data_IF_968607140882
#
_entry.id   IF_968607140882
#
_cell.length_a   1.000
_cell.length_b   1.000
_cell.length_c   1.000
_cell.angle_alpha   90.00
_cell.angle_beta   90.00
_cell.angle_gamma   90.00
#
_symmetry.space_group_name_H-M   'P 1'
#
loop_
_entity.id
_entity.type
_entity.pdbx_description
1 polymer ?
#
# COMPACT_ATOMS: atom_id res chain seq x y z
N UNK A 1 -38.46 -5.76 -2.99
CA UNK A 1 -38.34 -4.59 -3.27
C UNK A 1 -36.44 -4.20 -3.52
N UNK A 2 -35.85 -4.48 -4.19
CA UNK A 2 -34.39 -4.83 -4.51
C UNK A 2 -33.69 -3.36 -4.33
N UNK A 3 -32.41 -3.65 -3.29
CA UNK A 3 -31.91 -2.56 -2.69
C UNK A 3 -30.47 -2.77 -3.82
N UNK A 4 -30.27 -1.91 -4.77
CA UNK A 4 -28.71 -1.42 -5.36
C UNK A 4 -27.65 -1.76 -4.19
N UNK A 5 -27.33 -2.51 -4.38
CA UNK A 5 -25.52 -2.27 -3.45
C UNK A 5 -24.90 -0.67 -3.55
N UNK A 6 -24.60 -0.28 -2.64
CA UNK A 6 -23.93 1.04 -2.69
C UNK A 6 -22.49 1.09 -3.96
N UNK A 7 -22.30 2.18 -5.18
CA UNK A 7 -21.22 1.73 -5.41
C UNK A 7 -19.84 1.53 -4.89
N UNK A 8 -18.68 0.68 -5.36
CA UNK A 8 -17.82 0.62 -4.84
C UNK A 8 -16.93 1.63 -4.80
N UNK A 9 -16.16 1.91 -3.65
CA UNK A 9 -15.49 3.53 -2.84
C UNK A 9 -14.46 3.37 -3.64
N UNK A 10 -13.63 2.28 -4.49
CA UNK A 10 -12.20 2.32 -5.02
C UNK A 10 -12.68 1.85 -6.97
N UNK A 11 -11.87 2.18 -7.53
CA UNK A 11 -11.46 1.97 -9.12
C UNK A 11 -11.78 0.30 -9.42
N UNK A 12 -12.55 -0.60 -9.96
CA UNK A 12 -12.95 -1.55 -10.54
C UNK A 12 -11.14 -2.24 -10.67
N UNK A 13 -10.23 -2.08 -10.86
CA UNK A 13 -9.16 -2.50 -11.11
C UNK A 13 -8.11 -1.75 -10.09
N UNK A 14 -8.48 -1.68 -8.66
CA UNK A 14 -7.40 -1.30 -7.29
C UNK A 14 -7.02 -2.83 -7.38
N UNK A 15 -5.92 -2.35 -6.38
CA UNK A 15 -4.83 -3.48 -6.31
C UNK A 15 -3.83 -3.05 -5.50
N UNK A 16 -4.33 -3.53 -3.96
CA UNK A 16 -3.39 -3.48 -2.78
C UNK A 16 -2.20 -4.35 -2.57
N UNK A 17 -1.27 -3.77 -2.30
CA UNK A 17 0.09 -3.94 -2.04
C UNK A 17 0.21 -4.30 -0.56
N UNK A 18 0.59 -5.73 -0.02
CA UNK A 18 1.15 -5.79 1.49
C UNK A 18 2.27 -6.51 1.73
N UNK A 19 3.42 -6.10 2.79
CA UNK A 19 4.63 -6.63 2.90
C UNK A 19 4.30 -7.85 3.39
N UNK A 20 3.56 -8.03 4.18
CA UNK A 20 3.03 -9.52 4.70
C UNK A 20 1.84 -10.22 4.76
N UNK A 21 1.63 -11.82 4.46
CA UNK A 21 0.17 -12.16 4.49
C UNK A 21 -0.67 -11.87 5.69
N UNK A 22 0.17 -11.39 6.91
CA UNK A 22 -0.79 -11.35 8.55
C UNK A 22 -1.38 -9.84 8.34
N UNK A 23 -0.45 -9.04 7.67
CA UNK A 23 -0.80 -7.49 7.60
C UNK A 23 -2.19 -6.84 7.38
N UNK A 24 -2.60 -8.22 6.05
CA UNK A 24 -4.26 -8.28 5.49
C UNK A 24 -4.19 -9.53 4.55
N UNK A 25 -4.90 -10.42 5.84
CA UNK A 25 -5.32 -11.71 5.33
C UNK A 25 -6.47 -11.51 4.19
N UNK A 26 -6.15 -12.42 3.29
CA UNK A 26 -6.95 -12.24 1.90
C UNK A 26 -8.69 -12.77 1.99
N UNK A 27 -8.78 -13.60 3.14
CA UNK A 27 -10.13 -13.45 3.68
C UNK A 27 -11.05 -12.28 4.33
N UNK A 28 -10.17 -11.34 5.21
CA UNK A 28 -10.58 -10.37 5.68
C UNK A 28 -10.44 -9.44 4.47
N UNK A 29 -10.15 -8.81 3.73
CA UNK A 29 -9.83 -8.11 2.65
C UNK A 29 -11.27 -8.85 1.69
N UNK A 30 -11.62 -9.67 1.42
CA UNK A 30 -12.98 -10.04 0.76
C UNK A 30 -14.04 -10.01 1.11
N UNK A 31 -13.96 -9.91 2.70
CA UNK A 31 -15.35 -9.24 3.80
C UNK A 31 -15.61 -8.52 3.69
N UNK A 32 -14.30 -7.49 3.11
CA UNK A 32 -15.10 -5.36 2.86
C UNK A 32 -14.96 -5.34 1.43
N UNK A 33 -14.34 -6.67 0.68
CA UNK A 33 -13.76 -5.88 -0.81
C UNK A 33 -14.12 -7.09 -1.45
N UNK A 34 -15.26 -7.82 -1.82
CA UNK A 34 -15.44 -9.12 -2.51
C UNK A 34 -14.74 -9.13 -3.83
N UNK A 35 -14.63 -8.16 -4.43
CA UNK A 35 -13.50 -8.09 -5.61
C UNK A 35 -11.90 -7.43 -5.50
N UNK A 36 -11.40 -7.50 -4.50
CA UNK A 36 -10.78 -7.07 -3.94
C UNK A 36 -9.44 -7.76 -3.90
N UNK A 37 -8.30 -7.70 -5.22
CA UNK A 37 -7.06 -8.14 -5.03
C UNK A 37 -6.17 -7.61 -4.46
N UNK A 38 -4.70 -8.70 -3.81
CA UNK A 38 -4.06 -8.13 -3.11
C UNK A 38 -2.51 -8.56 -3.66
N UNK A 39 -1.22 -7.96 -3.90
CA UNK A 39 0.08 -8.31 -3.80
C UNK A 39 1.01 -8.28 -2.87
N UNK A 40 1.33 -9.70 -2.50
CA UNK A 40 2.27 -9.76 -1.47
C UNK A 40 3.68 -9.18 -1.83
N UNK A 41 4.05 -7.89 -1.62
CA UNK A 41 5.33 -7.51 -2.11
C UNK A 41 6.56 -7.68 -1.42
N UNK A 42 6.41 -8.37 -0.35
CA UNK A 42 7.67 -8.87 0.59
C UNK A 42 8.20 -7.62 1.42
N UNK A 43 9.13 -7.92 2.79
CA UNK A 43 9.96 -7.03 2.98
C UNK A 43 11.03 -6.60 2.98
N UNK A 44 11.37 -5.25 2.77
CA UNK A 44 12.57 -4.45 2.53
C UNK A 44 12.51 -3.85 1.00
N UNK A 45 13.04 -2.69 0.55
CA UNK A 45 13.33 -1.51 -0.53
C UNK A 45 13.31 -2.57 -2.03
N UNK A 46 14.06 -3.33 -1.83
CA UNK A 46 14.06 -4.13 -3.06
C UNK A 46 13.29 -5.60 -3.65
N UNK A 47 12.87 -5.66 -2.40
CA UNK A 47 11.21 -6.49 -2.90
C UNK A 47 10.52 -6.26 -3.04
N UNK A 48 10.42 -5.20 -2.05
CA UNK A 48 9.03 -4.13 -2.32
C UNK A 48 8.43 -3.33 -3.59
N UNK A 49 10.16 -3.31 -4.36
CA UNK A 49 10.14 -2.37 -5.76
C UNK A 49 9.86 -3.54 -6.87
N UNK A 50 10.47 -5.02 -6.44
CA UNK A 50 10.87 -5.62 -7.79
C UNK A 50 9.06 -6.67 -7.69
N UNK A 51 8.58 -6.65 -6.77
CA UNK A 51 7.33 -6.93 -6.50
C UNK A 51 5.88 -6.18 -7.06
N UNK A 52 6.17 -4.69 -6.68
CA UNK A 52 5.89 -4.42 -7.12
C UNK A 52 5.20 -3.75 -8.45
N UNK A 53 6.30 -3.77 -9.48
CA UNK A 53 6.51 -3.77 -10.64
C UNK A 53 6.04 -4.73 -10.96
N UNK A 54 6.59 -6.47 -10.56
CA UNK A 54 5.99 -7.40 -11.60
C UNK A 54 3.98 -7.31 -11.33
N UNK A 55 3.62 -6.81 -9.88
CA UNK A 55 2.25 -6.93 -10.02
C UNK A 55 1.78 -5.69 -11.14
N UNK A 56 1.87 -4.45 -10.98
CA UNK A 56 1.80 -3.69 -12.33
C UNK A 56 1.57 -4.40 -13.65
N UNK A 57 2.65 -5.21 -13.81
CA UNK A 57 2.85 -5.50 -15.23
C UNK A 57 1.80 -6.58 -15.55
N UNK A 58 1.57 -7.27 -14.42
CA UNK A 58 0.50 -8.71 -14.36
C UNK A 58 -0.92 -7.92 -14.22
N UNK A 59 -1.09 -7.46 -13.37
CA UNK A 59 -2.92 -6.91 -13.37
C UNK A 59 -2.82 -5.71 -13.99
N UNK A 60 -1.96 -5.09 -14.02
CA UNK A 60 -2.68 -2.97 -15.05
C UNK A 60 -3.19 -2.71 -14.13
N UNK A 61 -3.37 -2.40 -13.08
CA UNK A 61 -3.70 -2.09 -12.17
C UNK A 61 -4.44 -0.07 -12.17
N UNK A 62 -5.31 0.21 -11.83
CA UNK A 62 -5.51 1.78 -12.23
C UNK A 62 -5.47 2.46 -10.75
N UNK A 63 -5.04 1.54 -9.51
CA UNK A 63 -4.84 2.08 -8.44
C UNK A 63 -4.28 1.01 -7.76
N UNK A 64 -3.11 1.85 -7.17
CA UNK A 64 -2.19 0.86 -5.95
C UNK A 64 -2.35 1.79 -4.50
N UNK A 65 -2.65 0.85 -3.69
CA UNK A 65 -2.83 1.44 -2.47
C UNK A 65 -1.87 0.23 -1.49
N UNK A 66 -1.01 0.97 -1.32
CA UNK A 66 -0.17 0.23 -0.03
C UNK A 66 -0.60 0.18 1.35
N UNK A 67 -0.88 -1.07 1.89
CA UNK A 67 -1.18 -1.23 3.38
C UNK A 67 -0.21 -2.09 3.95
N UNK A 68 -0.49 -1.65 5.08
CA UNK A 68 1.09 -1.86 6.26
C UNK A 68 0.91 -1.50 7.39
N UNK A 69 1.74 -2.21 8.02
CA UNK A 69 1.76 -1.26 9.57
C UNK A 69 3.38 -0.61 10.02
N UNK A 70 3.02 0.39 10.90
CA UNK A 70 4.31 1.15 11.12
C UNK A 70 3.94 1.64 12.58
N UNK A 71 5.63 1.86 13.06
CA UNK A 71 5.63 2.08 14.62
C UNK A 71 5.56 3.51 14.62
N UNK A 72 4.39 3.81 15.49
CA UNK A 72 4.78 5.32 15.58
C UNK A 72 5.58 6.26 16.59
N UNK A 73 6.13 7.26 15.69
CA UNK A 73 7.15 7.96 16.55
C UNK A 73 6.68 8.87 17.28
N UNK A 74 4.99 9.28 17.38
CA UNK A 74 4.48 10.44 18.06
C UNK A 74 3.37 9.67 18.78
N UNK A 75 3.15 10.55 19.94
CA UNK A 75 1.51 9.98 20.58
C UNK A 75 0.63 10.45 19.83
N UNK A 76 -0.97 10.35 20.31
CA UNK A 76 -2.00 11.24 19.74
C UNK A 76 -2.65 10.38 18.34
N UNK A 77 -1.77 9.90 17.18
CA UNK A 77 -1.64 8.78 16.41
C UNK A 77 -3.23 8.25 16.23
N UNK A 78 -4.21 8.38 15.42
CA UNK A 78 -4.97 6.76 15.06
C UNK A 78 -4.96 5.89 14.69
N UNK A 79 -5.35 4.79 15.35
CA UNK A 79 -4.85 3.02 14.59
C UNK A 79 -4.98 3.03 13.26
N UNK A 80 -5.71 3.71 12.43
CA UNK A 80 -5.33 4.50 10.36
C UNK A 80 -4.93 5.27 10.51
N UNK A 81 -3.96 5.49 9.57
CA UNK A 81 -3.57 6.83 9.45
C UNK A 81 -3.26 6.85 7.67
N UNK A 82 -3.55 7.62 7.05
CA UNK A 82 -3.54 7.98 5.87
C UNK A 82 -2.32 8.77 5.77
N UNK A 83 -1.09 7.98 4.86
CA UNK A 83 0.52 8.76 4.76
C UNK A 83 0.24 9.77 3.38
N UNK A 84 0.16 10.94 3.95
CA UNK A 84 0.60 11.66 2.66
C UNK A 84 1.97 12.15 2.59
N UNK A 85 3.14 11.35 2.78
CA UNK A 85 4.53 11.63 2.52
C UNK A 85 5.64 10.26 3.38
N UNK A 86 6.12 10.03 2.08
CA UNK A 86 7.18 9.04 2.94
C UNK A 86 8.90 9.38 2.64
N UNK A 87 9.55 8.83 2.95
CA UNK A 87 11.27 9.46 2.88
C UNK A 87 11.83 8.06 2.86
N UNK A 88 13.12 7.71 2.45
CA UNK A 88 13.93 6.94 2.86
C UNK A 88 15.06 7.34 4.19
N UNK A 89 14.82 6.93 4.77
CA UNK A 89 15.67 7.75 6.54
C UNK A 89 17.07 7.44 6.35
N UNK A 90 17.63 5.78 5.40
CA UNK A 90 18.63 5.90 5.74
C UNK A 90 19.45 6.33 4.40
N UNK A 91 18.83 7.52 3.64
CA UNK A 91 19.87 8.12 2.51
C UNK A 91 19.64 9.59 2.72
N UNK A 92 21.12 9.58 2.66
CA UNK A 92 21.37 11.38 2.62
C UNK A 92 22.29 11.46 1.12
N UNK A 93 21.54 12.31 0.59
CA UNK A 93 22.63 12.47 -0.98
C UNK A 93 22.01 14.30 -0.65
N UNK A 94 22.02 14.88 0.42
CA UNK A 94 21.88 16.42 0.22
C UNK A 94 23.39 16.94 -0.34
N UNK A 95 24.33 16.17 -0.46
CA UNK A 95 25.69 16.68 -1.00
C UNK A 95 25.37 16.79 -2.43
N UNK A 96 24.82 16.10 -3.03
CA UNK A 96 24.27 16.37 -4.62
C UNK A 96 22.66 16.91 -4.27
N UNK A 97 22.50 17.74 -4.27
CA UNK A 97 21.34 18.84 -4.12
C UNK A 97 20.09 17.96 -3.61
N UNK A 98 19.81 16.90 -2.86
CA UNK A 98 19.15 16.09 -2.47
C UNK A 98 18.54 16.67 -0.89
N UNK A 99 17.32 16.42 -0.83
CA UNK A 99 16.63 16.75 0.36
C UNK A 99 17.10 15.37 1.26
N UNK A 100 17.15 15.36 2.33
CA UNK A 100 17.77 14.16 3.87
C UNK A 100 16.41 13.63 2.75
N UNK A 101 16.59 12.15 3.03
CA UNK A 101 15.95 11.17 2.40
C UNK A 101 15.30 10.93 1.25
N UNK A 102 15.56 11.73 0.50
CA UNK A 102 15.09 11.64 -0.96
C UNK A 102 16.34 11.28 -2.01
N UNK A 103 16.13 10.66 -3.45
CA UNK A 103 16.67 10.44 -4.41
C UNK A 103 16.34 11.91 -5.80
#
# INVERSE_FOLDING_TARGET
>A
MSSTPPPPLLPDSHLILVALDNELPLPKLLAVDPGGRRALIGVGKINAAYHTLKAIIEFKPRLLINFGTAGALSDGLDDLVEVGHVVQRDIDLRPMGFSLGTT
#
